data_IF_366242360316
#
_entry.id   IF_366242360316
#
_cell.length_a   1.000
_cell.length_b   1.000
_cell.length_c   1.000
_cell.angle_alpha   90.00
_cell.angle_beta   90.00
_cell.angle_gamma   90.00
#
_symmetry.space_group_name_H-M   'P 1'
#
loop_
_entity.id
_entity.type
_entity.pdbx_description
1 polymer ?
#
# COMPACT_ATOMS: atom_id res chain seq x y z
N UNK A 1 8.86 7.52 -13.84
CA UNK A 1 9.98 9.10 -13.89
C UNK A 1 9.90 9.35 -15.29
N UNK A 2 9.64 10.50 -14.91
CA UNK A 2 9.68 11.28 -16.33
C UNK A 2 11.04 12.06 -16.58
N UNK A 3 11.43 12.54 -17.74
CA UNK A 3 12.33 13.15 -17.97
C UNK A 3 13.76 11.77 -18.91
N UNK A 4 15.10 12.35 -18.84
CA UNK A 4 16.06 11.42 -18.99
C UNK A 4 16.84 11.16 -17.99
N UNK A 5 16.93 9.98 -18.01
CA UNK A 5 17.76 9.01 -17.03
C UNK A 5 18.74 8.47 -17.24
N UNK A 6 19.89 9.41 -16.33
CA UNK A 6 21.32 8.97 -16.71
C UNK A 6 21.78 7.98 -15.67
N UNK A 7 22.19 6.81 -15.58
CA UNK A 7 22.86 6.03 -15.08
C UNK A 7 24.39 5.80 -15.28
N UNK A 8 24.92 6.34 -13.94
CA UNK A 8 26.29 6.96 -14.15
C UNK A 8 26.81 5.44 -13.72
N UNK A 9 27.51 5.13 -14.16
CA UNK A 9 28.59 3.73 -13.50
C UNK A 9 29.39 4.07 -12.61
N UNK A 10 30.08 5.52 -12.92
CA UNK A 10 31.45 6.12 -11.88
C UNK A 10 30.71 5.82 -10.72
N UNK A 11 29.83 6.58 -9.91
CA UNK A 11 29.38 7.12 -8.84
C UNK A 11 28.38 6.30 -8.39
N UNK A 12 28.25 5.14 -9.24
CA UNK A 12 26.76 4.31 -9.36
C UNK A 12 25.79 4.97 -8.19
N UNK A 13 25.17 5.89 -9.02
CA UNK A 13 23.79 6.99 -9.25
C UNK A 13 23.15 7.09 -9.95
N UNK A 14 21.70 7.44 -9.73
CA UNK A 14 20.74 7.38 -11.32
C UNK A 14 20.61 9.27 -11.16
N UNK A 15 21.12 10.32 -12.23
CA UNK A 15 20.53 11.12 -12.57
C UNK A 15 19.54 11.52 -13.60
N UNK A 16 18.38 12.32 -12.63
CA UNK A 16 17.29 12.58 -13.61
C UNK A 16 17.51 14.03 -13.97
N UNK A 17 17.20 14.22 -15.63
CA UNK A 17 17.26 15.55 -16.39
C UNK A 17 15.53 15.94 -16.39
N UNK A 18 14.58 17.00 -16.13
CA UNK A 18 14.00 17.27 -16.64
C UNK A 18 13.34 18.51 -16.10
N UNK A 19 12.84 19.30 -17.20
CA UNK A 19 13.03 20.71 -17.27
C UNK A 19 14.05 21.44 -17.22
N UNK A 20 15.69 21.07 -17.43
CA UNK A 20 16.22 21.95 -17.06
C UNK A 20 17.04 21.29 -15.76
N UNK A 21 16.46 20.73 -14.76
CA UNK A 21 16.92 20.99 -13.32
C UNK A 21 17.61 19.28 -13.46
N UNK A 22 18.76 19.04 -12.91
CA UNK A 22 19.14 17.84 -12.81
C UNK A 22 19.02 17.82 -11.19
N UNK A 23 18.91 16.25 -10.78
CA UNK A 23 18.38 15.76 -9.59
C UNK A 23 19.39 14.02 -9.10
N UNK A 24 19.93 13.93 -8.02
CA UNK A 24 20.28 12.98 -7.91
C UNK A 24 19.47 12.19 -7.09
N UNK A 25 19.64 10.36 -7.45
CA UNK A 25 18.96 9.60 -6.86
C UNK A 25 19.86 8.50 -6.66
N UNK A 26 19.91 7.60 -5.55
CA UNK A 26 20.02 5.87 -5.54
C UNK A 26 20.74 5.37 -6.90
N UNK A 27 20.99 4.49 -7.11
CA UNK A 27 21.02 3.74 -8.01
C UNK A 27 20.09 2.70 -8.24
N UNK A 28 19.38 2.47 -8.98
CA UNK A 28 18.18 1.50 -8.48
C UNK A 28 18.71 0.21 -9.34
N UNK A 29 19.87 -0.11 -9.80
CA UNK A 29 20.30 -1.48 -10.25
C UNK A 29 21.33 -1.96 -9.02
N UNK A 30 21.84 -1.29 -8.00
CA UNK A 30 21.86 -1.67 -7.05
C UNK A 30 21.34 -1.59 -5.99
N UNK A 31 19.83 -1.10 -5.99
CA UNK A 31 18.53 -1.41 -5.30
C UNK A 31 17.98 -2.85 -5.10
N UNK A 32 17.84 -3.10 -7.00
CA UNK A 32 17.01 -4.39 -6.87
C UNK A 32 18.13 -6.25 -7.02
N UNK A 33 19.43 -5.32 -6.66
CA UNK A 33 20.55 -6.01 -6.42
C UNK A 33 20.48 -6.25 -4.90
N UNK A 34 20.38 -5.93 -4.06
CA UNK A 34 20.24 -5.71 -2.34
C UNK A 34 18.85 -6.30 -2.51
N UNK A 35 17.91 -6.07 -3.01
CA UNK A 35 16.44 -6.99 -3.06
C UNK A 35 16.77 -8.50 -3.41
N UNK A 36 17.65 -8.63 -4.16
CA UNK A 36 18.03 -10.43 -4.84
C UNK A 36 18.33 -10.54 -3.54
N UNK A 37 19.75 -9.89 -2.82
CA UNK A 37 20.35 -11.18 -1.87
C UNK A 37 19.79 -11.18 -0.46
N UNK A 38 18.62 -9.85 0.06
CA UNK A 38 17.85 -10.37 1.03
C UNK A 38 16.88 -11.23 0.90
N UNK A 39 16.29 -11.49 -0.58
CA UNK A 39 15.06 -12.50 -0.88
C UNK A 39 16.11 -13.80 -0.81
N UNK A 40 17.51 -13.97 -1.20
CA UNK A 40 17.91 -15.22 -1.35
C UNK A 40 18.12 -15.30 0.24
N UNK A 41 18.55 -14.69 1.21
CA UNK A 41 18.88 -14.77 2.77
C UNK A 41 17.50 -15.05 3.46
N UNK A 42 16.57 -14.49 3.01
CA UNK A 42 15.19 -14.79 3.65
C UNK A 42 14.70 -16.19 3.26
N UNK A 43 15.28 -17.09 2.32
CA UNK A 43 14.56 -18.36 1.40
C UNK A 43 15.55 -19.27 2.30
N UNK A 44 16.77 -18.79 2.75
CA UNK A 44 17.52 -19.97 3.25
C UNK A 44 17.08 -19.92 4.48
N UNK A 45 16.98 -18.95 5.56
CA UNK A 45 16.66 -18.40 6.70
C UNK A 45 15.32 -19.45 6.83
N UNK A 46 14.12 -19.77 5.86
CA UNK A 46 13.26 -20.52 5.94
C UNK A 46 13.20 -22.16 5.35
N UNK A 47 14.63 -22.35 4.89
CA UNK A 47 14.82 -23.58 4.80
C UNK A 47 14.32 -23.73 3.15
N UNK A 48 14.34 -23.00 2.60
CA UNK A 48 13.53 -22.88 1.06
C UNK A 48 14.59 -23.36 0.22
N UNK A 49 14.29 -24.18 -0.65
CA UNK A 49 15.29 -24.83 -1.92
C UNK A 49 15.73 -23.72 -2.91
N UNK A 50 17.13 -23.47 -2.79
CA UNK A 50 17.69 -22.36 -3.66
C UNK A 50 17.05 -22.51 -4.95
N UNK A 51 16.97 -20.97 -5.83
CA UNK A 51 16.67 -21.00 -7.18
C UNK A 51 17.68 -20.19 -7.53
N UNK A 52 17.31 -19.92 -8.44
CA UNK A 52 18.02 -18.48 -9.82
C UNK A 52 17.44 -17.74 -9.21
N UNK A 53 17.42 -16.14 -8.94
CA UNK A 53 16.63 -15.24 -9.16
C UNK A 53 17.51 -13.94 -10.01
N UNK A 54 16.71 -13.61 -10.95
CA UNK A 54 16.83 -12.30 -11.69
C UNK A 54 16.01 -11.60 -11.55
N UNK A 55 17.02 -10.54 -11.92
CA UNK A 55 16.50 -9.10 -11.56
C UNK A 55 17.08 -7.85 -12.17
N UNK A 56 16.25 -6.87 -12.65
CA UNK A 56 15.99 -5.96 -13.52
C UNK A 56 15.27 -4.13 -12.86
N UNK A 57 15.77 -3.71 -13.62
CA UNK A 57 14.98 -1.90 -13.52
C UNK A 57 14.30 -2.09 -14.56
N UNK A 58 12.74 -1.91 -14.09
CA UNK A 58 12.16 -1.73 -15.33
C UNK A 58 11.41 -0.44 -15.46
N UNK A 59 11.31 0.63 -16.62
CA UNK A 59 10.95 2.04 -16.67
C UNK A 59 10.09 2.04 -16.95
N UNK A 60 8.40 2.24 -16.42
CA UNK A 60 6.88 2.10 -16.73
C UNK A 60 6.79 3.65 -17.51
N UNK A 61 7.30 4.87 -18.01
CA UNK A 61 7.32 5.53 -18.46
C UNK A 61 7.42 5.73 -20.09
N UNK A 62 7.24 5.52 -20.56
CA UNK A 62 7.59 5.37 -22.62
C UNK A 62 8.08 6.63 -23.02
N UNK A 63 7.70 7.51 -22.03
CA UNK A 63 8.52 9.30 -22.47
C UNK A 63 9.79 8.99 -22.07
N UNK A 64 10.33 8.27 -20.90
CA UNK A 64 11.60 8.56 -20.25
C UNK A 64 12.61 8.40 -21.08
N UNK A 65 14.04 8.62 -21.60
CA UNK A 65 15.04 8.67 -22.20
C UNK A 65 16.04 8.24 -21.22
N UNK A 66 16.58 6.82 -21.63
CA UNK A 66 17.31 5.94 -20.78
C UNK A 66 18.90 6.10 -21.19
N UNK A 67 19.74 6.67 -20.81
CA UNK A 67 21.27 6.97 -21.22
C UNK A 67 22.14 6.56 -19.79
N UNK A 68 23.75 6.18 -20.23
CA UNK A 68 24.46 5.44 -19.42
C UNK A 68 26.10 6.01 -20.11
N UNK A 69 26.72 5.87 -20.06
CA UNK A 69 28.27 6.04 -20.34
C UNK A 69 28.31 5.23 -21.77
N UNK A 70 28.95 5.65 -22.69
CA UNK A 70 29.50 4.96 -24.23
C UNK A 70 30.10 3.62 -23.81
N UNK A 71 30.14 2.72 -24.14
CA UNK A 71 31.02 1.29 -23.66
C UNK A 71 30.19 0.69 -22.19
N UNK A 72 29.52 1.12 -22.16
CA UNK A 72 28.86 0.34 -20.17
C UNK A 72 27.47 -0.43 -21.23
N UNK A 73 27.98 -1.54 -20.99
CA UNK A 73 27.34 -2.95 -21.26
C UNK A 73 26.27 -3.54 -19.97
N UNK A 74 26.68 -3.25 -19.00
CA UNK A 74 26.08 -3.18 -17.77
C UNK A 74 24.60 -3.25 -17.36
N UNK A 75 24.48 -1.63 -17.79
CA UNK A 75 23.20 -0.88 -17.68
C UNK A 75 22.14 -1.61 -18.56
N UNK A 76 22.56 -1.70 -19.66
CA UNK A 76 21.76 -1.73 -20.87
C UNK A 76 20.96 -3.64 -20.74
N UNK A 77 21.76 -4.38 -20.04
CA UNK A 77 21.38 -5.59 -19.92
C UNK A 77 20.86 -6.00 -18.71
N UNK A 78 20.44 -4.75 -17.49
CA UNK A 78 19.81 -4.97 -16.64
C UNK A 78 18.67 -3.80 -16.36
N UNK A 79 18.72 -2.66 -17.23
CA UNK A 79 17.57 -1.35 -17.09
C UNK A 79 16.99 -1.55 -18.80
N UNK A 80 15.75 -1.86 -18.86
CA UNK A 80 14.41 -1.30 -19.95
C UNK A 80 13.09 -0.60 -19.62
N UNK A 81 12.83 -0.08 -20.52
CA UNK A 81 11.70 -0.05 -20.73
C UNK A 81 10.57 -0.88 -20.73
N UNK A 82 9.27 -0.77 -19.65
CA UNK A 82 8.65 -1.85 -19.36
C UNK A 82 7.95 -2.88 -20.24
N UNK A 83 7.92 -2.20 -21.61
CA UNK A 83 7.79 -3.11 -22.55
C UNK A 83 8.21 -4.14 -23.58
N UNK A 84 9.45 -3.85 -23.09
CA UNK A 84 10.87 -5.05 -22.85
C UNK A 84 10.56 -6.28 -22.11
N UNK A 85 10.04 -5.78 -21.09
CA UNK A 85 9.97 -7.06 -19.85
C UNK A 85 9.25 -8.29 -20.31
N UNK A 86 8.10 -8.24 -21.13
CA UNK A 86 7.74 -9.68 -21.78
C UNK A 86 9.37 -10.51 -22.28
N UNK A 87 9.56 -9.76 -23.55
CA UNK A 87 10.30 -10.44 -24.20
C UNK A 87 12.01 -10.60 -23.49
N UNK A 88 12.46 -9.98 -22.02
CA UNK A 88 13.26 -10.18 -21.82
C UNK A 88 13.02 -11.66 -21.01
N UNK A 89 12.05 -11.92 -20.09
CA UNK A 89 11.29 -13.01 -19.93
C UNK A 89 11.30 -14.46 -20.27
N UNK A 90 11.15 -14.00 -21.53
CA UNK A 90 11.06 -15.33 -22.57
C UNK A 90 12.73 -15.51 -22.64
N UNK A 91 13.33 -14.63 -22.83
CA UNK A 91 14.69 -14.90 -23.31
C UNK A 91 15.51 -15.95 -21.79
N UNK A 92 15.18 -15.30 -20.89
CA UNK A 92 15.77 -15.93 -19.50
C UNK A 92 15.02 -17.70 -19.62
N UNK A 93 13.60 -17.41 -19.91
CA UNK A 93 12.99 -18.96 -19.93
C UNK A 93 13.78 -19.87 -20.78
N UNK A 94 14.37 -18.94 -22.48
CA UNK A 94 15.05 -19.97 -22.80
C UNK A 94 16.57 -20.29 -22.93
N UNK A 95 16.93 -19.71 -22.26
CA UNK A 95 18.56 -20.17 -21.33
C UNK A 95 18.33 -20.51 -20.01
N UNK A 96 17.27 -21.23 -19.39
CA UNK A 96 16.85 -21.60 -18.13
C UNK A 96 16.30 -23.21 -19.01
N UNK A 97 16.83 -24.04 -19.48
CA UNK A 97 15.79 -25.09 -20.53
C UNK A 97 15.76 -26.39 -18.94
N UNK A 98 16.39 -26.32 -17.94
CA UNK A 98 16.18 -27.02 -17.21
C UNK A 98 15.06 -26.79 -15.52
N UNK A 99 14.18 -27.87 -15.97
CA UNK A 99 13.07 -27.69 -14.54
C UNK A 99 13.69 -28.00 -13.20
N UNK A 100 14.19 -26.79 -12.34
CA UNK A 100 15.07 -27.28 -11.09
C UNK A 100 14.23 -26.99 -10.05
N UNK A 101 12.90 -27.40 -9.92
CA UNK A 101 12.30 -27.57 -9.06
C UNK A 101 10.40 -28.05 -9.14
N UNK A 102 9.80 -28.93 -8.12
CA UNK A 102 9.12 -29.56 -8.27
C UNK A 102 7.56 -28.42 -8.25
N UNK A 103 6.90 -28.94 -8.45
CA UNK A 103 5.93 -28.00 -7.86
C UNK A 103 5.20 -27.72 -6.73
N UNK A 104 5.43 -28.68 -6.16
CA UNK A 104 5.32 -29.03 -4.05
C UNK A 104 6.22 -27.79 -4.16
N UNK A 105 7.22 -27.66 -4.15
CA UNK A 105 8.67 -26.47 -4.03
C UNK A 105 7.72 -25.21 -4.28
N UNK A 106 7.65 -24.74 -5.22
CA UNK A 106 7.07 -23.88 -5.49
C UNK A 106 5.58 -23.60 -4.87
N UNK A 107 4.38 -24.34 -4.99
CA UNK A 107 3.32 -24.00 -3.80
C UNK A 107 3.93 -23.72 -2.04
N UNK A 108 5.18 -24.25 -1.88
CA UNK A 108 5.69 -24.07 -0.40
C UNK A 108 6.57 -22.89 -0.36
N UNK A 109 7.17 -22.03 -1.15
CA UNK A 109 7.77 -20.75 -1.71
C UNK A 109 5.88 -20.06 -1.89
N UNK A 110 5.58 -20.03 -2.18
CA UNK A 110 4.61 -19.11 -2.69
C UNK A 110 3.59 -19.05 -1.42
N UNK A 111 3.39 -20.23 -0.61
CA UNK A 111 2.47 -20.18 0.80
C UNK A 111 3.50 -19.67 1.75
N UNK A 112 4.85 -19.68 1.67
CA UNK A 112 6.06 -18.89 2.79
C UNK A 112 5.34 -17.43 2.44
N UNK A 113 5.57 -17.04 0.77
CA UNK A 113 5.81 -15.59 0.40
C UNK A 113 4.30 -14.74 1.20
N UNK A 114 2.93 -15.76 1.26
CA UNK A 114 2.25 -15.13 1.87
C UNK A 114 2.13 -15.11 2.88
N UNK A 115 2.83 -15.90 3.75
CA UNK A 115 2.47 -15.86 5.08
C UNK A 115 3.12 -15.26 5.72
N UNK A 116 4.52 -14.65 5.18
CA UNK A 116 5.03 -13.51 6.56
C UNK A 116 5.59 -12.23 5.23
N UNK A 117 4.49 -12.05 4.26
CA UNK A 117 3.66 -10.75 4.07
C UNK A 117 3.16 -10.09 4.63
N UNK A 118 4.33 -8.98 4.49
CA UNK A 118 3.51 -7.94 5.92
C UNK A 118 2.91 -6.53 4.79
N UNK A 119 1.72 -6.26 4.56
CA UNK A 119 1.45 -4.85 4.32
C UNK A 119 2.25 -3.63 4.27
N UNK A 120 2.60 -2.75 3.92
CA UNK A 120 2.77 -1.81 4.19
C UNK A 120 2.40 -0.74 4.80
N UNK A 121 2.23 0.03 5.49
CA UNK A 121 2.00 0.08 6.60
C UNK A 121 2.04 2.20 5.95
N UNK A 122 1.06 2.56 5.12
CA UNK A 122 1.17 4.03 4.58
C UNK A 122 0.37 5.09 4.67
N UNK A 123 1.28 6.03 5.37
CA UNK A 123 0.18 6.74 5.70
C UNK A 123 -0.19 7.52 4.35
N UNK A 124 -1.81 7.72 4.45
CA UNK A 124 -2.11 8.66 2.88
C UNK A 124 -2.06 9.45 3.03
N UNK A 125 -2.97 10.17 4.34
CA UNK A 125 -2.19 11.85 4.71
C UNK A 125 -1.05 12.10 4.45
N UNK A 126 -0.06 11.53 5.04
CA UNK A 126 1.43 12.24 5.23
C UNK A 126 1.86 11.76 3.31
N UNK A 127 1.21 11.29 2.91
CA UNK A 127 1.75 10.95 1.13
C UNK A 127 1.58 11.81 0.61
N UNK A 128 0.50 12.41 0.70
CA UNK A 128 -0.86 13.51 -0.11
C UNK A 128 -0.62 14.39 0.09
N UNK A 129 -0.06 15.18 1.59
CA UNK A 129 0.29 16.47 1.80
C UNK A 129 -0.88 16.41 2.82
N UNK A 130 -2.23 16.00 3.01
CA UNK A 130 -3.19 15.94 3.48
C UNK A 130 -3.28 15.89 4.98
N UNK A 131 -4.44 17.14 5.64
CA UNK A 131 -4.32 17.33 7.00
C UNK A 131 -5.42 16.32 7.51
N UNK A 132 -5.57 16.82 9.02
CA UNK A 132 -7.19 15.71 9.31
C UNK A 132 -8.25 17.17 9.26
N UNK A 133 -7.46 18.57 9.22
CA UNK A 133 -8.98 19.13 9.38
C UNK A 133 -9.44 19.53 7.29
N UNK A 134 -8.60 18.36 6.56
CA UNK A 134 -9.11 18.64 5.06
C UNK A 134 -9.68 17.25 4.90
N UNK A 135 -10.00 16.56 5.78
CA UNK A 135 -11.14 15.47 5.91
C UNK A 135 -12.52 15.72 5.84
N UNK A 136 -13.28 15.29 4.99
CA UNK A 136 -14.27 16.01 5.45
C UNK A 136 -15.01 14.84 6.11
N UNK A 137 -15.55 15.16 7.50
CA UNK A 137 -15.57 14.48 8.64
C UNK A 137 -17.53 14.09 8.48
N UNK A 138 -18.09 12.81 8.86
CA UNK A 138 -19.42 12.36 9.21
C UNK A 138 -19.88 11.36 8.48
N UNK A 139 -21.37 10.88 8.49
CA UNK A 139 -21.35 9.69 8.03
C UNK A 139 -21.83 9.73 6.51
N UNK A 140 -21.74 8.87 5.58
CA UNK A 140 -21.65 8.80 4.58
C UNK A 140 -22.97 8.22 4.00
N UNK A 141 -23.79 8.97 3.21
CA UNK A 141 -24.86 8.32 2.38
C UNK A 141 -24.67 7.22 1.59
N UNK A 142 -24.82 5.64 1.68
CA UNK A 142 -24.92 4.63 0.83
C UNK A 142 -25.21 4.83 -0.65
N UNK A 143 -26.52 5.41 -0.51
CA UNK A 143 -27.22 5.59 -1.74
C UNK A 143 -26.48 6.79 -2.71
N UNK A 144 -26.20 7.70 -2.51
CA UNK A 144 -26.16 9.16 -2.98
C UNK A 144 -24.57 9.56 -2.06
N UNK A 145 -23.59 8.74 -1.29
CA UNK A 145 -22.19 9.52 -1.18
C UNK A 145 -22.43 10.78 -0.59
N UNK A 146 -23.40 11.76 -0.33
CA UNK A 146 -23.71 12.80 0.39
C UNK A 146 -22.88 12.84 1.93
N UNK A 147 -22.50 13.59 2.52
CA UNK A 147 -22.20 13.51 4.02
C UNK A 147 -22.08 15.08 4.64
N UNK A 148 -22.88 15.56 5.77
CA UNK A 148 -23.13 14.13 6.42
C UNK A 148 -24.46 13.44 6.67
N UNK A 149 -24.88 12.47 7.01
CA UNK A 149 -25.78 11.88 7.11
C UNK A 149 -26.50 12.14 8.47
N UNK A 150 -27.48 12.53 9.10
CA UNK A 150 -28.13 12.92 10.29
C UNK A 150 -29.20 11.47 11.29
N UNK A 151 -28.59 11.74 12.57
CA UNK A 151 -29.06 10.70 13.06
C UNK A 151 -30.29 10.64 13.70
N UNK A 152 -31.27 10.71 13.68
CA UNK A 152 -32.92 10.61 13.78
C UNK A 152 -33.89 9.26 14.38
N UNK A 153 -34.36 9.16 15.51
CA UNK A 153 -34.98 8.60 16.08
C UNK A 153 -34.41 6.72 16.08
N UNK A 154 -33.17 6.30 15.96
CA UNK A 154 -32.74 4.93 15.81
C UNK A 154 -32.42 4.62 14.53
N UNK A 155 -32.44 5.40 13.37
CA UNK A 155 -32.11 5.44 12.00
C UNK A 155 -31.03 6.45 11.41
N UNK A 156 -29.65 6.20 10.40
CA UNK A 156 -28.98 7.19 9.85
C UNK A 156 -30.32 7.55 8.36
N UNK A 157 -30.58 9.44 8.54
CA UNK A 157 -31.38 9.92 7.47
C UNK A 157 -30.23 10.95 6.22
N UNK A 158 -30.06 10.75 5.06
CA UNK A 158 -29.28 11.45 4.40
C UNK A 158 -30.85 12.56 4.03
N UNK A 159 -29.58 14.12 4.28
CA UNK A 159 -30.90 15.09 3.69
C UNK A 159 -30.63 15.53 2.48
N UNK A 160 -29.79 15.10 1.61
CA UNK A 160 -30.03 15.25 0.29
C UNK A 160 -30.89 14.00 -0.58
N UNK A 161 -31.08 12.95 -0.28
CA UNK A 161 -31.39 12.17 -1.19
C UNK A 161 -32.84 11.40 -0.44
N UNK A 162 -32.56 11.66 0.94
CA UNK A 162 -33.79 10.86 2.30
C UNK A 162 -33.91 9.71 2.83
N UNK A 163 -32.37 8.99 1.79
CA UNK A 163 -31.92 7.40 2.06
C UNK A 163 -31.73 7.21 3.73
N UNK A 164 -32.45 6.14 4.25
CA UNK A 164 -32.62 5.91 5.43
C UNK A 164 -31.21 4.48 5.85
N UNK A 165 -30.69 4.69 6.67
CA UNK A 165 -29.48 3.15 7.20
C UNK A 165 -29.68 3.64 8.46
N UNK A 166 -29.75 2.03 9.16
CA UNK A 166 -29.20 1.86 10.41
C UNK A 166 -28.07 1.68 10.89
N UNK A 167 -27.06 1.56 9.99
CA UNK A 167 -25.56 0.98 9.91
C UNK A 167 -24.73 1.56 8.94
N UNK A 168 -25.00 2.87 8.56
CA UNK A 168 -23.98 3.76 7.94
C UNK A 168 -23.06 4.18 8.79
N UNK A 169 -22.88 4.19 10.23
CA UNK A 169 -21.57 4.57 10.75
C UNK A 169 -20.61 3.63 10.86
N UNK A 170 -21.37 2.37 10.61
CA UNK A 170 -20.15 1.06 9.94
C UNK A 170 -18.77 1.42 9.42
N UNK A 171 -19.60 1.81 8.06
CA UNK A 171 -18.54 2.43 7.04
C UNK A 171 -17.76 3.35 7.51
N UNK A 172 -18.31 4.41 8.68
CA UNK A 172 -18.09 5.67 8.66
C UNK A 172 -16.59 5.80 9.86
N UNK A 173 -16.67 4.68 10.66
CA UNK A 173 -15.63 3.65 11.30
C UNK A 173 -14.28 3.24 10.73
N UNK A 174 -14.94 2.55 9.61
CA UNK A 174 -13.85 2.22 9.12
C UNK A 174 -13.50 2.72 8.23
N UNK A 175 -13.46 4.01 7.51
CA UNK A 175 -12.87 5.00 7.06
C UNK A 175 -12.19 5.56 8.03
N UNK A 176 -12.27 6.14 9.12
CA UNK A 176 -11.30 6.11 10.19
C UNK A 176 -10.20 5.20 10.54
N UNK A 177 -10.64 4.06 10.97
CA UNK A 177 -9.34 3.44 10.98
C UNK A 177 -8.91 3.49 9.39
N UNK A 178 -8.69 3.48 8.75
CA UNK A 178 -8.04 3.45 7.11
C UNK A 178 -7.40 5.07 7.54
N UNK A 179 -7.52 5.94 7.63
CA UNK A 179 -6.95 6.85 7.69
C UNK A 179 -6.40 7.80 8.52
N UNK A 180 -6.84 7.71 9.93
CA UNK A 180 -6.33 8.45 10.97
C UNK A 180 -5.58 7.55 11.95
N UNK A 181 -6.11 6.40 12.66
CA UNK A 181 -6.05 6.05 13.92
C UNK A 181 -6.73 4.47 13.77
N UNK A 182 -5.75 3.06 14.22
CA UNK A 182 -6.40 1.49 14.33
C UNK A 182 -7.21 1.94 15.69
N UNK A 183 -7.73 2.70 16.41
CA UNK A 183 -7.97 2.54 17.63
C UNK A 183 -8.44 3.73 17.51
N UNK A 184 -9.96 4.09 18.67
CA UNK A 184 -10.75 5.20 18.64
C UNK A 184 -12.06 5.18 19.51
N UNK A 185 -11.98 6.31 20.60
CA UNK A 185 -12.50 6.82 21.56
C UNK A 185 -13.51 6.74 21.31
N UNK A 186 -14.86 7.21 22.62
CA UNK A 186 -16.12 7.53 22.04
C UNK A 186 -16.06 8.96 21.57
N UNK A 187 -15.11 9.88 22.20
CA UNK A 187 -14.90 11.13 22.16
C UNK A 187 -14.61 11.61 20.37
N UNK A 188 -13.58 10.70 20.16
CA UNK A 188 -13.00 10.99 18.83
C UNK A 188 -14.14 10.24 17.68
N UNK A 189 -15.17 9.23 17.78
CA UNK A 189 -16.18 8.39 17.21
C UNK A 189 -17.18 9.67 17.05
N UNK A 190 -17.47 10.31 18.18
CA UNK A 190 -18.46 11.42 17.80
C UNK A 190 -18.08 12.75 17.29
N UNK A 191 -16.84 13.25 17.38
CA UNK A 191 -16.41 14.09 16.57
C UNK A 191 -16.21 13.74 15.07
N UNK A 192 -16.26 12.39 14.98
CA UNK A 192 -15.94 11.47 13.14
C UNK A 192 -17.60 11.64 12.75
N UNK A 193 -18.02 11.42 13.65
CA UNK A 193 -20.07 10.81 13.24
C UNK A 193 -20.55 12.55 13.35
N UNK A 194 -20.12 13.46 14.29
CA UNK A 194 -21.05 14.48 14.38
C UNK A 194 -22.18 13.92 15.52
N UNK A 195 -21.98 13.17 16.04
CA UNK A 195 -23.07 12.61 17.05
C UNK A 195 -22.97 13.21 18.23
N UNK A 196 -24.06 14.11 18.94
CA UNK A 196 -23.72 15.11 20.24
C UNK A 196 -23.68 13.75 21.22
N UNK A 197 -24.56 12.94 21.26
CA UNK A 197 -24.70 12.29 22.99
C UNK A 197 -23.78 11.04 23.03
N UNK A 198 -22.72 11.41 23.64
CA UNK A 198 -21.72 9.92 24.50
C UNK A 198 -22.82 8.41 24.49
N UNK A 199 -23.81 8.83 25.00
CA UNK A 199 -24.76 7.09 25.42
C UNK A 199 -25.49 6.52 24.02
N UNK A 200 -25.25 7.41 22.61
CA UNK A 200 -25.41 7.08 21.86
C UNK A 200 -24.49 6.19 21.11
N UNK A 201 -23.49 7.17 20.96
CA UNK A 201 -22.15 6.69 20.69
C UNK A 201 -21.26 5.28 21.25
N UNK A 202 -21.51 5.55 22.40
CA UNK A 202 -21.28 3.93 22.82
C UNK A 202 -22.25 3.01 22.52
N UNK A 203 -23.47 3.00 22.51
CA UNK A 203 -24.34 1.83 21.78
C UNK A 203 -24.13 1.37 20.34
N UNK A 204 -23.72 2.45 19.88
CA UNK A 204 -23.01 1.98 18.99
C UNK A 204 -21.78 1.60 18.52
N UNK A 205 -21.22 1.92 18.85
CA UNK A 205 -19.82 1.34 19.34
C UNK A 205 -19.68 -0.54 20.16
N UNK A 206 -20.43 -0.52 20.81
CA UNK A 206 -21.20 -1.84 21.46
C UNK A 206 -21.52 -2.80 20.47
N UNK A 207 -22.55 -2.19 19.66
CA UNK A 207 -23.42 -2.99 18.80
C UNK A 207 -22.29 -3.48 17.89
N UNK A 208 -21.00 -2.82 17.25
CA UNK A 208 -20.32 -3.51 16.37
C UNK A 208 -19.51 -4.69 16.74
N UNK A 209 -19.58 -4.79 17.97
CA UNK A 209 -18.77 -6.04 18.33
C UNK A 209 -17.24 -5.92 18.30
N UNK A 210 -16.57 -4.98 18.37
CA UNK A 210 -15.20 -4.08 18.29
C UNK A 210 -13.90 -4.70 19.56
N UNK A 211 -13.20 -5.41 19.27
CA UNK A 211 -11.77 -5.43 20.18
C UNK A 211 -11.86 -4.08 20.96
N UNK A 212 -11.76 -4.10 22.00
CA UNK A 212 -11.46 -3.36 23.03
C UNK A 212 -10.10 -3.30 24.30
N UNK A 213 -9.47 -2.51 24.42
CA UNK A 213 -8.65 -2.39 25.72
C UNK A 213 -9.28 -1.17 26.39
N UNK A 214 -8.40 -0.96 27.59
CA UNK A 214 -8.41 -0.41 28.44
C UNK A 214 -9.84 0.07 29.86
N UNK A 215 -9.78 0.54 30.69
CA UNK A 215 -11.23 0.80 31.65
C UNK A 215 -12.01 1.80 31.51
N UNK A 216 -13.32 1.92 31.62
CA UNK A 216 -14.16 3.26 31.69
C UNK A 216 -14.30 4.07 30.42
N UNK A 217 -13.54 5.31 31.22
CA UNK A 217 -12.88 6.62 30.32
C UNK A 217 -11.74 6.40 29.74
N UNK A 218 -10.87 5.07 29.70
CA UNK A 218 -10.07 5.30 29.02
C UNK A 218 -10.06 4.25 27.77
N UNK A 219 -11.76 3.82 27.22
CA UNK A 219 -11.81 2.33 26.94
C UNK A 219 -11.88 2.95 25.18
N UNK A 220 -10.59 2.25 24.63
CA UNK A 220 -10.53 2.23 23.15
C UNK A 220 -10.99 1.04 22.45
N UNK A 221 -11.54 1.49 21.35
CA UNK A 221 -11.87 0.34 20.62
C UNK A 221 -11.18 0.32 19.19
N UNK A 222 -10.66 -0.90 18.53
CA UNK A 222 -9.87 -1.29 17.76
C UNK A 222 -10.72 -1.68 16.79
N UNK A 223 -9.61 -1.56 15.63
CA UNK A 223 -9.74 -2.25 14.00
C UNK A 223 -10.07 -3.71 14.32
N UNK A 224 -11.22 -4.39 13.58
CA UNK A 224 -11.58 -5.50 13.56
C UNK A 224 -10.38 -6.67 12.98
N UNK A 225 -10.09 -8.21 13.77
CA UNK A 225 -8.84 -8.41 13.11
C UNK A 225 -9.03 -9.05 11.85
N UNK A 226 -8.41 -8.81 10.72
CA UNK A 226 -8.85 -9.06 9.24
C UNK A 226 -9.22 -7.95 8.78
N UNK A 227 -9.03 -7.00 8.99
CA UNK A 227 -9.91 -5.74 8.42
C UNK A 227 -9.44 -5.31 6.72
N UNK A 228 -8.03 -5.71 6.97
CA UNK A 228 -7.30 -5.41 5.47
C UNK A 228 -7.22 -6.91 4.82
N UNK A 229 -7.88 -7.87 5.25
CA UNK A 229 -7.55 -8.93 4.56
C UNK A 229 -8.74 -9.04 3.20
#
# INVERSE_FOLDING_TARGET
MAGTLYFDPVFEQLIRTLNGREEGFLDPIAQVRRQKKQLTRWMDLHQLPPIPIEFMVAISNPSTIIRTEPGNFAVPQRVAHIHQVPERIQTIRSTCSEEKMTLAELKKIGHYLIKYHTPSEINILKMYQITEDDLITGVHCPSCRAIPMNRTNGTWRCPSCGCKSKNAHVQALHDYFLLISPAITNEEFRKWTHLKSSKTAYKLLQNMNLPVSGNNRCRLYHQPTGFDK
#
